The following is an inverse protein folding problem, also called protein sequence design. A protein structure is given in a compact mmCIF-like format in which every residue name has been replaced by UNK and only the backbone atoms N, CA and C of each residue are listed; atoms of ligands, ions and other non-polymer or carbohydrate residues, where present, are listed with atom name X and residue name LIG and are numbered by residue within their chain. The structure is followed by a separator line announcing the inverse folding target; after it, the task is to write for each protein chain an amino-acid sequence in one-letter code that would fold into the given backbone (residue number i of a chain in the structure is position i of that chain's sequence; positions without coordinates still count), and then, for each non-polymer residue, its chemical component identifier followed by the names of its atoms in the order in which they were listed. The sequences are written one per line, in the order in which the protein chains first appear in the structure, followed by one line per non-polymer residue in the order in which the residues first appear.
data_IF_071020698918
#
_entry.id   IF_071020698918
#
_cell.length_a   1.000
_cell.length_b   1.000
_cell.length_c   1.000
_cell.angle_alpha   90.00
_cell.angle_beta   90.00
_cell.angle_gamma   90.00
#
_symmetry.space_group_name_H-M   'P 1'
#
loop_
_entity.id
_entity.type
_entity.pdbx_description
1 polymer ?
#
# COMPACT_ATOMS: atom_id res chain seq x y z
N UNK A 1 17.65 -21.94 -37.79
CA UNK A 1 16.67 -21.88 -37.09
C UNK A 1 16.22 -21.56 -35.39
N UNK A 2 17.23 -22.67 -34.55
CA UNK A 2 17.20 -22.37 -33.53
C UNK A 2 17.87 -21.79 -31.84
N UNK A 3 19.12 -20.95 -33.01
CA UNK A 3 20.17 -19.53 -32.29
C UNK A 3 18.75 -18.25 -32.71
N UNK A 4 17.85 -18.31 -33.81
CA UNK A 4 16.91 -17.27 -34.01
C UNK A 4 15.88 -16.98 -32.72
N UNK A 5 15.25 -18.07 -32.50
CA UNK A 5 13.95 -18.53 -31.52
C UNK A 5 14.31 -18.15 -30.12
N UNK A 6 15.87 -18.46 -29.59
CA UNK A 6 16.67 -18.13 -28.74
C UNK A 6 16.46 -17.28 -28.25
N UNK A 7 17.58 -15.86 -29.17
CA UNK A 7 17.30 -14.80 -28.93
C UNK A 7 16.00 -13.81 -29.15
N UNK A 8 14.83 -14.13 -29.92
CA UNK A 8 13.60 -13.67 -29.68
C UNK A 8 12.98 -13.77 -28.29
N UNK A 9 13.23 -14.92 -27.68
CA UNK A 9 12.81 -15.04 -26.14
C UNK A 9 13.86 -14.23 -25.52
N UNK A 10 14.96 -14.39 -25.51
CA UNK A 10 15.31 -13.12 -24.23
C UNK A 10 15.17 -12.18 -24.96
N UNK A 11 14.46 -11.61 -25.75
CA UNK A 11 14.02 -9.86 -26.10
C UNK A 11 12.54 -9.95 -25.53
N UNK A 12 11.79 -11.11 -25.35
CA UNK A 12 10.65 -10.77 -24.65
C UNK A 12 10.84 -10.73 -23.12
N UNK A 13 11.90 -11.12 -22.37
CA UNK A 13 12.63 -11.06 -20.90
C UNK A 13 12.97 -9.57 -20.18
N UNK A 14 13.78 -9.06 -21.13
CA UNK A 14 14.06 -8.01 -21.02
C UNK A 14 13.38 -6.08 -21.23
N UNK A 15 11.81 -6.57 -21.05
CA UNK A 15 11.18 -5.62 -21.20
C UNK A 15 10.72 -5.60 -19.30
N UNK A 16 11.80 -5.04 -18.49
CA UNK A 16 12.29 -4.91 -16.99
C UNK A 16 11.18 -3.99 -16.67
N UNK A 17 9.81 -4.37 -16.02
CA UNK A 17 9.31 -2.60 -15.58
C UNK A 17 9.83 -2.09 -14.48
N UNK A 18 10.67 -0.95 -14.82
CA UNK A 18 10.46 0.44 -13.88
C UNK A 18 9.87 0.46 -13.44
N UNK A 19 9.44 0.04 -12.18
CA UNK A 19 8.69 0.58 -11.37
C UNK A 19 8.97 1.58 -10.92
N UNK A 20 8.03 3.28 -11.07
CA UNK A 20 8.50 4.52 -10.55
C UNK A 20 8.31 4.41 -9.24
N UNK A 21 9.65 4.80 -8.84
CA UNK A 21 9.95 5.09 -7.37
C UNK A 21 8.77 5.43 -6.47
N UNK A 22 7.91 4.85 -5.51
CA UNK A 22 6.63 5.15 -4.55
C UNK A 22 7.12 6.32 -4.11
N UNK A 23 6.15 7.36 -3.69
CA UNK A 23 6.03 8.65 -3.21
C UNK A 23 5.85 8.19 -2.04
N UNK A 24 6.86 8.22 -0.49
CA UNK A 24 6.72 7.95 0.65
C UNK A 24 5.92 8.84 1.74
N UNK A 25 4.74 8.90 2.58
CA UNK A 25 4.51 10.15 3.24
C UNK A 25 3.90 9.29 4.30
N UNK A 26 4.39 9.89 5.50
CA UNK A 26 4.40 9.65 7.03
C UNK A 26 3.26 11.16 7.43
N UNK A 27 2.46 10.24 7.71
CA UNK A 27 1.38 11.20 8.73
C UNK A 27 1.32 10.30 10.14
N UNK A 28 2.03 11.75 11.27
CA UNK A 28 2.30 11.57 12.52
C UNK A 28 0.91 12.44 13.34
N UNK A 29 0.32 11.37 14.45
CA UNK A 29 -0.81 12.39 15.31
C UNK A 29 -0.31 12.33 16.38
N UNK A 30 -0.64 13.26 17.25
CA UNK A 30 -0.29 13.60 18.59
C UNK A 30 -1.64 13.49 19.24
N UNK A 31 -1.29 12.85 20.88
CA UNK A 31 -2.07 12.15 21.31
C UNK A 31 -3.61 11.26 20.89
N UNK A 32 -3.32 11.49 19.63
CA UNK A 32 -4.63 10.21 19.12
C UNK A 32 -4.40 8.90 20.17
N UNK A 33 -5.64 8.71 20.31
CA UNK A 33 -5.57 7.13 21.48
C UNK A 33 -6.45 5.99 20.58
N UNK A 34 -5.92 4.41 20.78
CA UNK A 34 -6.58 3.68 19.40
C UNK A 34 -7.86 3.83 19.31
N UNK A 35 -8.87 3.76 20.19
CA UNK A 35 -10.50 3.87 19.77
C UNK A 35 -10.66 5.54 19.34
N UNK A 36 -10.00 6.04 18.72
CA UNK A 36 -10.38 7.56 18.31
C UNK A 36 -10.08 7.26 17.11
N UNK A 37 -10.02 6.51 15.98
CA UNK A 37 -10.29 6.36 14.85
C UNK A 37 -10.94 5.05 14.43
N UNK A 38 -11.93 5.76 13.79
CA UNK A 38 -13.53 4.89 13.65
C UNK A 38 -13.28 3.61 13.16
N UNK A 39 -12.02 3.25 12.77
CA UNK A 39 -12.03 2.35 11.53
C UNK A 39 -11.74 1.16 12.75
N UNK A 40 -11.31 1.53 14.15
CA UNK A 40 -10.59 0.63 15.78
C UNK A 40 -11.83 0.23 16.32
N UNK A 41 -12.80 1.31 16.38
CA UNK A 41 -13.86 1.59 17.36
C UNK A 41 -14.92 1.96 16.70
N UNK A 42 -16.20 1.26 16.37
CA UNK A 42 -17.44 0.98 16.18
C UNK A 42 -17.90 2.53 16.55
N UNK A 43 -18.01 2.86 18.33
CA UNK A 43 -18.03 3.79 18.51
C UNK A 43 -17.08 4.96 19.06
N UNK A 44 -16.33 5.29 18.23
CA UNK A 44 -15.56 6.26 18.03
C UNK A 44 -16.36 7.55 18.23
N UNK A 45 -15.74 8.48 18.82
CA UNK A 45 -16.36 9.36 19.05
C UNK A 45 -16.54 10.61 17.67
N UNK A 46 -15.68 10.41 16.91
CA UNK A 46 -15.58 11.24 15.40
C UNK A 46 -15.65 9.94 14.48
N UNK A 47 -16.31 10.88 13.55
CA UNK A 47 -16.08 9.83 12.23
C UNK A 47 -14.40 10.17 11.16
N UNK A 48 -13.88 9.05 11.09
CA UNK A 48 -12.71 9.38 10.65
C UNK A 48 -12.63 8.56 9.06
N UNK A 49 -13.22 9.00 7.44
CA UNK A 49 -13.64 8.43 6.83
C UNK A 49 -12.68 8.41 5.94
N UNK A 50 -11.43 9.29 5.70
CA UNK A 50 -10.33 8.81 5.01
C UNK A 50 -9.13 8.48 5.76
N UNK A 51 -9.39 7.90 7.25
CA UNK A 51 -8.54 7.02 7.84
C UNK A 51 -8.70 5.60 7.58
N UNK A 52 -10.37 5.76 7.93
CA UNK A 52 -10.97 4.30 7.54
C UNK A 52 -10.87 3.90 6.15
N UNK A 53 -10.87 4.87 5.34
CA UNK A 53 -10.46 4.03 3.52
C UNK A 53 -8.88 3.67 3.47
N UNK A 54 -7.96 4.70 4.10
CA UNK A 54 -6.74 3.88 4.29
C UNK A 54 -6.40 2.81 5.12
N UNK A 55 -6.96 2.25 6.37
CA UNK A 55 -7.46 1.14 6.29
C UNK A 55 -7.82 0.09 5.59
N UNK A 56 -9.09 0.37 5.12
CA UNK A 56 -9.49 -0.68 4.13
C UNK A 56 -9.36 -1.09 2.91
N UNK A 57 -7.84 0.04 2.51
CA UNK A 57 -6.97 -0.31 1.02
C UNK A 57 -6.08 -0.58 1.43
N UNK A 58 -5.81 -0.71 3.01
CA UNK A 58 -4.18 -1.17 3.26
C UNK A 58 -4.17 -1.87 4.31
N UNK A 59 -3.00 -2.03 5.61
CA UNK A 59 -2.87 -2.69 6.68
C UNK A 59 -2.99 -1.69 7.88
N UNK A 60 -3.48 -2.67 8.41
CA UNK A 60 -4.33 -1.92 10.13
C UNK A 60 -3.06 -2.84 11.34
N UNK A 61 -2.50 -2.40 11.91
CA UNK A 61 -1.78 -3.07 12.90
C UNK A 61 -2.28 -2.77 14.72
N UNK A 62 -2.73 -3.71 14.95
CA UNK A 62 -3.53 -3.80 16.31
C UNK A 62 -3.42 -4.45 17.61
N UNK A 63 -1.95 -4.63 17.27
CA UNK A 63 -0.68 -4.93 18.62
C UNK A 63 0.79 -4.88 18.74
N UNK A 64 1.36 -3.79 19.74
CA UNK A 64 1.97 -2.97 20.06
C UNK A 64 2.91 -3.14 21.18
#
# INVERSE_FOLDING_TARGET
MSLFRLLLFSLFTAATVFAAKPNVIIIYVDDMGYGDASCLNPQAKFQTPNIDRLAGEGMTFTDG
#
